data_IF_934464279591
#
_entry.id   IF_934464279591
#
_cell.length_a   1.000
_cell.length_b   1.000
_cell.length_c   1.000
_cell.angle_alpha   90.00
_cell.angle_beta   90.00
_cell.angle_gamma   90.00
#
_symmetry.space_group_name_H-M   'P 1'
#
loop_
_entity.id
_entity.type
_entity.pdbx_description
1 polymer ?
#
# COMPACT_ATOMS: atom_id res chain seq x y z
N UNK A 1 -3.48 8.71 10.84
CA UNK A 1 -4.62 7.81 11.25
C UNK A 1 -4.71 7.10 12.40
N UNK A 2 -5.42 6.99 13.69
CA UNK A 2 -5.54 6.84 14.49
C UNK A 2 -7.05 5.82 14.45
N UNK A 3 -6.78 4.55 15.00
CA UNK A 3 -8.14 3.42 14.82
C UNK A 3 -7.91 2.73 16.58
N UNK A 4 -9.00 3.32 17.04
CA UNK A 4 -9.50 2.71 18.03
C UNK A 4 -10.59 1.17 17.43
N UNK A 5 -10.04 0.24 17.63
CA UNK A 5 -11.10 -1.60 16.99
C UNK A 5 -10.81 -2.18 18.20
N UNK A 6 -11.96 -2.40 18.70
CA UNK A 6 -12.74 -3.13 20.15
C UNK A 6 -12.15 -4.53 20.23
N UNK A 7 -11.06 -4.59 21.04
CA UNK A 7 -10.39 -5.95 21.54
C UNK A 7 -8.96 -6.56 20.46
N UNK A 8 -8.61 -5.27 19.88
CA UNK A 8 -7.39 -4.90 19.15
C UNK A 8 -6.82 -4.19 19.70
N UNK A 9 -4.83 -3.68 19.90
CA UNK A 9 -4.39 -2.98 20.14
C UNK A 9 -4.65 -1.52 19.06
N UNK A 10 -4.50 -0.60 19.72
CA UNK A 10 -4.49 0.92 18.53
C UNK A 10 -3.77 0.81 17.20
N UNK A 11 -4.43 1.22 16.25
CA UNK A 11 -3.65 1.17 15.04
C UNK A 11 -3.54 2.58 14.87
N UNK A 12 -2.06 2.95 14.39
CA UNK A 12 -1.67 4.28 14.51
C UNK A 12 -0.79 4.53 13.11
N UNK A 13 -1.26 5.31 11.90
CA UNK A 13 -0.03 5.70 11.07
C UNK A 13 -0.43 6.90 10.19
N UNK A 14 0.92 6.94 9.64
CA UNK A 14 1.23 8.86 9.16
C UNK A 14 1.16 8.56 7.57
N UNK A 15 2.13 7.42 7.30
CA UNK A 15 2.60 7.14 5.95
C UNK A 15 1.62 5.71 5.05
N UNK A 16 1.50 6.26 4.15
CA UNK A 16 0.65 5.02 3.24
C UNK A 16 2.44 4.69 1.80
N UNK A 17 2.71 3.21 2.04
CA UNK A 17 3.44 2.79 1.26
C UNK A 17 2.44 1.70 0.17
N UNK A 18 2.65 2.02 -1.24
CA UNK A 18 1.88 1.06 -1.99
C UNK A 18 3.20 0.44 -3.21
N UNK A 19 3.81 -0.77 -3.15
CA UNK A 19 3.94 -1.25 -4.13
C UNK A 19 3.67 -1.04 -5.75
N UNK A 20 4.14 -0.87 -7.05
CA UNK A 20 3.45 -0.47 -7.90
C UNK A 20 2.72 -1.65 -8.91
N UNK A 21 3.46 -2.32 -9.49
CA UNK A 21 2.68 -3.81 -9.82
C UNK A 21 2.20 -4.79 -9.22
N UNK A 22 1.39 -5.01 -10.32
CA UNK A 22 0.62 -6.10 -9.10
C UNK A 22 -0.28 -5.49 -7.85
N UNK A 23 -0.14 -4.12 -7.71
CA UNK A 23 -0.82 -3.10 -6.84
C UNK A 23 -1.22 -2.47 -7.47
N UNK A 24 -0.45 -1.03 -7.46
CA UNK A 24 -1.52 0.08 -8.11
C UNK A 24 -1.62 -0.11 -9.49
N UNK A 25 -0.83 -0.91 -10.52
CA UNK A 25 -1.05 -0.78 -11.75
C UNK A 25 -0.51 -2.37 -11.87
N UNK A 26 -0.61 -2.33 -12.95
CA UNK A 26 -0.37 -3.56 -14.21
C UNK A 26 0.69 -3.11 -15.19
N UNK A 27 1.47 -3.89 -15.21
CA UNK A 27 2.48 -3.35 -16.30
C UNK A 27 2.93 -2.45 -16.21
N UNK A 28 3.43 -1.78 -15.25
CA UNK A 28 3.98 0.17 -14.91
C UNK A 28 2.86 0.77 -15.55
N UNK A 29 2.03 0.86 -15.55
CA UNK A 29 0.54 1.74 -15.67
C UNK A 29 -0.36 1.53 -14.78
N UNK A 30 -0.73 3.09 -14.35
CA UNK A 30 -1.92 3.17 -13.18
C UNK A 30 -2.98 3.66 -13.94
N UNK A 31 -3.68 2.69 -13.65
CA UNK A 31 -5.50 3.29 -14.18
C UNK A 31 -5.33 5.43 -13.67
N UNK A 32 -6.50 5.63 -14.37
CA UNK A 32 -6.76 7.12 -13.81
C UNK A 32 -7.47 6.92 -12.89
N UNK A 33 -8.78 6.15 -12.19
CA UNK A 33 -9.21 5.95 -11.47
C UNK A 33 -8.68 6.09 -9.91
N UNK A 34 -7.24 5.31 -10.35
CA UNK A 34 -6.44 5.04 -8.96
C UNK A 34 -5.91 6.60 -9.00
N UNK A 35 -5.10 6.94 -9.65
CA UNK A 35 -4.88 8.33 -9.61
C UNK A 35 -5.67 9.24 -9.10
N UNK A 36 -6.50 9.29 -9.18
CA UNK A 36 -7.50 10.21 -8.48
C UNK A 36 -8.16 9.62 -7.05
N UNK A 37 -7.83 8.43 -6.76
CA UNK A 37 -7.77 8.29 -5.30
C UNK A 37 -6.81 8.22 -4.51
N UNK A 38 -5.65 8.42 -5.12
CA UNK A 38 -3.90 8.76 -4.55
C UNK A 38 -4.12 10.06 -4.06
N UNK A 39 -4.76 11.12 -4.76
CA UNK A 39 -4.81 12.82 -4.84
C UNK A 39 -5.45 12.92 -3.89
N UNK A 40 -6.68 11.86 -3.56
CA UNK A 40 -7.57 12.10 -2.12
C UNK A 40 -6.56 11.33 -0.79
N UNK A 41 -5.92 10.42 -0.98
CA UNK A 41 -5.08 10.13 0.13
C UNK A 41 -3.95 11.02 0.64
N UNK A 42 -3.22 11.80 -0.21
CA UNK A 42 -2.33 12.66 0.17
C UNK A 42 -2.75 13.79 0.86
N UNK A 43 -4.12 14.18 1.20
CA UNK A 43 -4.90 15.13 1.67
C UNK A 43 -4.51 14.72 3.15
N UNK A 44 -4.32 13.63 3.67
CA UNK A 44 -4.38 12.64 4.29
C UNK A 44 -3.01 12.24 5.46
N UNK A 45 -2.05 11.88 4.61
CA UNK A 45 -1.55 11.02 4.46
C UNK A 45 -0.36 11.57 3.67
N UNK A 46 1.29 11.13 4.38
CA UNK A 46 2.20 10.93 3.37
C UNK A 46 2.04 9.49 2.66
N UNK A 47 1.96 9.80 1.40
CA UNK A 47 1.93 8.52 -0.16
C UNK A 47 3.07 8.46 -0.29
N UNK A 48 3.57 7.28 -0.58
CA UNK A 48 4.82 6.74 -1.27
C UNK A 48 4.35 5.47 -1.71
N UNK A 49 4.79 5.60 -3.14
CA UNK A 49 5.22 4.56 -4.23
C UNK A 49 6.84 3.82 -4.00
N UNK A 50 6.91 2.47 -3.91
CA UNK A 50 8.52 2.17 -3.49
C UNK A 50 8.04 0.98 -5.11
N UNK A 51 9.22 1.12 -6.03
CA UNK A 51 8.81 0.37 -7.17
C UNK A 51 10.51 0.26 -7.82
N UNK A 52 10.63 -0.69 -8.04
CA UNK A 52 12.22 -1.28 -8.67
C UNK A 52 11.80 -0.56 -9.83
N UNK A 53 10.82 0.19 -10.81
CA UNK A 53 10.74 0.70 -11.84
C UNK A 53 11.41 -0.08 -13.51
N UNK A 54 11.09 -1.58 -13.33
CA UNK A 54 11.65 -2.46 -14.43
C UNK A 54 11.41 -1.79 -15.67
N UNK A 55 9.84 -1.00 -15.70
CA UNK A 55 9.35 -0.61 -17.20
C UNK A 55 9.49 0.69 -17.67
N UNK A 56 10.53 1.54 -16.63
CA UNK A 56 11.45 2.60 -16.70
C UNK A 56 10.10 3.88 -16.59
N UNK A 57 8.50 3.21 -16.25
CA UNK A 57 7.58 3.99 -16.23
C UNK A 57 7.27 5.09 -15.29
N UNK A 58 7.93 4.78 -13.99
CA UNK A 58 6.92 5.35 -12.30
C UNK A 58 7.36 6.97 -12.84
N UNK A 59 8.31 7.47 -13.12
CA UNK A 59 7.87 9.06 -13.27
C UNK A 59 6.89 9.34 -14.04
N UNK A 60 6.87 9.07 -15.09
CA UNK A 60 5.89 9.66 -16.17
C UNK A 60 4.27 8.89 -15.77
N UNK A 61 4.06 8.28 -15.19
CA UNK A 61 2.72 7.47 -14.20
C UNK A 61 2.12 8.36 -13.23
N UNK A 62 3.43 8.44 -12.52
CA UNK A 62 3.31 9.41 -10.95
C UNK A 62 3.14 11.31 -11.54
N UNK A 63 3.36 11.01 -12.72
CA UNK A 63 4.07 12.77 -13.01
C UNK A 63 2.65 13.73 -12.48
N UNK A 64 3.04 14.55 -11.45
CA UNK A 64 2.01 15.50 -11.42
C UNK A 64 1.00 15.29 -10.39
N UNK A 65 1.40 13.96 -9.70
CA UNK A 65 0.78 13.29 -8.28
C UNK A 65 1.28 14.04 -7.27
N UNK A 66 0.91 14.78 -5.90
CA UNK A 66 1.75 14.74 -5.42
C UNK A 66 2.19 13.28 -4.51
N UNK A 67 2.58 12.38 -4.54
CA UNK A 67 3.36 11.77 -4.13
C UNK A 67 4.64 11.12 -3.92
N UNK A 68 5.11 10.66 -2.66
CA UNK A 68 6.86 10.15 -2.91
C UNK A 68 7.25 9.42 -3.29
N UNK A 69 8.41 9.54 -4.42
CA UNK A 69 8.71 8.25 -4.80
C UNK A 69 9.72 7.37 -4.54
N UNK A 70 9.96 6.17 -4.09
CA UNK A 70 11.40 5.57 -3.96
C UNK A 70 11.67 4.51 -5.08
N UNK A 71 12.67 4.98 -5.73
CA UNK A 71 13.17 3.36 -6.27
C UNK A 71 13.80 2.24 -5.28
N UNK A 72 13.76 0.77 -5.36
CA UNK A 72 14.32 0.11 -5.04
C UNK A 72 14.45 -1.01 -5.56
N UNK A 73 15.38 -1.65 -5.46
CA UNK A 73 16.36 -3.23 -6.09
C UNK A 73 15.90 -4.25 -5.58
N UNK A 74 15.43 -4.87 -4.84
CA UNK A 74 14.47 -5.64 -4.19
C UNK A 74 13.80 -5.88 -2.81
N UNK A 75 13.01 -6.84 -2.26
CA UNK A 75 12.03 -6.36 -0.95
C UNK A 75 13.16 -5.96 0.04
N UNK A 76 14.68 -6.17 0.53
CA UNK A 76 15.58 -6.27 1.48
C UNK A 76 15.62 -4.77 2.02
N UNK A 77 15.64 -3.88 0.76
CA UNK A 77 16.01 -2.22 0.60
C UNK A 77 14.77 -1.76 0.61
N UNK A 78 13.65 -2.86 0.04
CA UNK A 78 12.08 -1.78 0.11
C UNK A 78 11.85 -1.86 1.47
N UNK A 79 11.81 -3.31 2.08
CA UNK A 79 11.73 -2.58 3.71
C UNK A 79 13.00 -2.04 4.69
N UNK A 80 14.17 -1.75 4.77
CA UNK A 80 14.50 -0.53 4.74
C UNK A 80 14.39 0.53 4.73
N UNK A 81 13.83 0.79 3.22
CA UNK A 81 13.51 2.32 3.21
C UNK A 81 11.85 2.22 3.47
N UNK A 82 11.26 1.38 3.93
CA UNK A 82 9.53 1.66 4.50
C UNK A 82 10.06 1.81 6.00
N UNK A 83 11.14 1.65 6.94
CA UNK A 83 11.37 2.05 8.02
C UNK A 83 11.84 3.56 8.21
N UNK A 84 11.57 3.84 7.37
CA UNK A 84 11.98 5.56 7.06
C UNK A 84 10.47 6.15 7.20
N UNK A 85 9.75 5.50 7.11
CA UNK A 85 8.25 5.89 7.21
C UNK A 85 7.10 5.53 8.40
N UNK A 86 8.05 4.69 9.19
CA UNK A 86 6.94 4.23 10.16
C UNK A 86 6.83 5.43 11.19
N UNK A 87 5.38 5.18 11.85
CA UNK A 87 4.63 4.36 11.56
C UNK A 87 3.45 4.43 10.17
N UNK A 88 3.57 3.03 9.87
CA UNK A 88 2.81 3.03 8.04
C UNK A 88 1.77 1.98 8.22
N UNK A 89 1.10 1.79 6.89
CA UNK A 89 0.10 1.22 6.82
C UNK A 89 1.04 0.84 5.18
N UNK A 90 0.93 -0.73 4.48
CA UNK A 90 1.60 -1.13 3.13
C UNK A 90 0.13 -1.59 2.45
N UNK A 91 0.42 -1.82 1.09
CA UNK A 91 0.09 -2.04 0.45
C UNK A 91 0.83 -2.50 -0.78
N UNK A 92 0.52 -3.88 -0.88
CA UNK A 92 1.30 -4.94 -1.78
C UNK A 92 0.87 -6.25 -2.45
N UNK A 93 1.39 -7.12 -3.12
CA UNK A 93 0.98 -8.01 -3.42
C UNK A 93 2.07 -9.36 -3.54
N UNK A 94 3.35 -9.04 -3.82
CA UNK A 94 4.30 -9.83 -4.49
C UNK A 94 5.52 -10.13 -3.06
N UNK A 95 6.36 -11.12 -3.46
CA UNK A 95 7.35 -11.58 -2.32
C UNK A 95 8.33 -10.37 -1.92
N UNK A 96 8.61 -9.53 -2.80
CA UNK A 96 9.56 -8.46 -2.71
C UNK A 96 8.34 -7.81 -1.52
N UNK A 97 7.63 -7.47 -1.11
CA UNK A 97 6.24 -6.49 -0.21
C UNK A 97 6.58 -7.42 1.01
N UNK A 98 6.59 -8.88 1.42
CA UNK A 98 6.51 -9.13 2.42
C UNK A 98 7.14 -8.25 3.57
N UNK A 99 8.46 -8.24 4.01
CA UNK A 99 8.74 -7.79 4.87
C UNK A 99 8.52 -6.02 4.94
N UNK A 100 7.89 -5.86 4.17
CA UNK A 100 7.46 -4.49 3.98
C UNK A 100 6.33 -4.37 5.08
N UNK A 101 5.51 -5.39 4.32
CA UNK A 101 3.94 -5.77 4.84
C UNK A 101 4.19 -5.90 6.51
N UNK A 102 4.90 -7.04 7.43
CA UNK A 102 5.20 -7.42 8.13
C UNK A 102 5.86 -6.39 9.33
N UNK A 103 6.33 -5.18 8.61
CA UNK A 103 6.39 -4.04 9.49
C UNK A 103 5.39 -2.94 9.44
N UNK A 104 4.82 -3.43 9.22
CA UNK A 104 3.26 -2.14 9.21
C UNK A 104 2.55 -2.46 10.53
N UNK A 105 1.54 -1.18 10.32
CA UNK A 105 0.66 -1.18 11.33
C UNK A 105 -0.71 -1.61 10.71
N UNK A 106 -0.74 -1.36 9.52
CA UNK A 106 -2.09 -2.22 8.75
C UNK A 106 -1.56 -2.42 7.27
N UNK A 107 -1.48 -3.66 6.81
CA UNK A 107 -1.28 -4.10 5.53
C UNK A 107 -1.99 -4.77 5.17
N UNK A 108 -2.30 -4.63 3.50
CA UNK A 108 -3.14 -5.24 2.85
C UNK A 108 -2.42 -5.78 1.39
N UNK A 109 -2.83 -7.05 1.24
CA UNK A 109 -2.47 -7.75 -0.29
C UNK A 109 -3.45 -7.58 -0.78
N UNK A 110 -3.26 -7.10 -2.42
CA UNK A 110 -4.33 -6.89 -3.50
C UNK A 110 -3.84 -8.54 -4.38
N UNK A 111 -5.24 -9.26 -4.69
CA UNK A 111 -5.68 -10.37 -5.53
C UNK A 111 -5.45 -9.77 -6.66
N UNK A 112 -4.88 -9.24 -7.17
CA UNK A 112 -5.00 -7.85 -8.42
C UNK A 112 -5.09 -9.20 -9.72
N UNK A 113 -5.43 -8.62 -11.08
CA UNK A 113 -4.92 -9.65 -12.40
C UNK A 113 -3.63 -10.67 -12.28
N UNK A 114 -2.40 -9.86 -12.31
CA UNK A 114 -1.38 -10.92 -11.95
C UNK A 114 -1.51 -11.59 -10.67
N UNK A 115 -2.17 -11.29 -9.28
CA UNK A 115 -2.28 -12.71 -8.62
C UNK A 115 -1.77 -11.95 -7.46
N UNK A 116 -1.55 -12.72 -6.13
CA UNK A 116 -0.64 -12.52 -5.41
C UNK A 116 -0.18 -14.15 -4.85
N UNK A 117 1.27 -13.57 -3.93
CA UNK A 117 1.56 -14.76 -3.62
C UNK A 117 1.37 -15.00 -2.45
N UNK A 118 1.54 -16.27 -1.55
CA UNK A 118 0.78 -16.76 -0.59
C UNK A 118 2.02 -16.43 0.88
N UNK A 119 2.84 -15.96 0.26
CA UNK A 119 4.04 -15.25 1.86
C UNK A 119 3.20 -13.70 2.12
N UNK A 120 2.86 -12.53 0.73
CA UNK A 120 2.37 -11.43 0.97
C UNK A 120 0.77 -11.44 1.63
N UNK A 121 0.60 -12.69 1.02
CA UNK A 121 -1.29 -12.77 1.72
C UNK A 121 -1.09 -13.30 3.29
N UNK A 122 -0.28 -13.94 3.35
CA UNK A 122 -0.12 -14.20 5.13
C UNK A 122 0.74 -12.99 5.99
N UNK A 123 1.89 -12.35 5.20
CA UNK A 123 2.02 -11.49 5.91
C UNK A 123 1.29 -10.04 5.85
N UNK A 124 -0.28 -10.20 5.44
CA UNK A 124 -1.41 -9.37 5.74
C UNK A 124 -2.51 -8.87 6.03
N UNK A 125 -2.86 -8.07 6.98
CA UNK A 125 -3.68 -8.35 8.10
C UNK A 125 -5.36 -8.25 7.26
N UNK A 126 -5.50 -7.27 5.92
CA UNK A 126 -7.30 -7.15 4.88
C UNK A 126 -6.66 -7.72 3.83
N UNK A 127 -7.00 -8.56 2.76
CA UNK A 127 -7.13 -8.99 1.63
C UNK A 127 -8.22 -8.52 0.98
N UNK A 128 -8.14 -7.65 -0.57
CA UNK A 128 -8.81 -7.20 -1.49
C UNK A 128 -8.40 -8.23 -2.92
N UNK A 129 -9.74 -7.35 -3.40
CA UNK A 129 -9.31 -7.83 -4.81
C UNK A 129 -8.80 -6.87 -5.74
N UNK A 130 -8.70 -5.70 -5.61
CA UNK A 130 -8.53 -4.29 -5.69
C UNK A 130 -7.90 -3.08 -5.30
N UNK A 131 -6.79 -2.62 -5.90
CA UNK A 131 -6.21 -1.64 -4.82
C UNK A 131 -7.64 -0.18 -4.56
N UNK A 132 -8.61 0.02 -5.09
CA UNK A 132 -9.74 1.09 -5.55
C UNK A 132 -10.03 0.77 -3.57
N UNK A 133 -10.56 -0.38 -3.58
CA UNK A 133 -10.83 -0.98 -1.93
C UNK A 133 -10.40 -0.73 -0.59
N UNK A 134 -9.03 -0.64 -1.27
CA UNK A 134 -8.25 -0.81 0.20
C UNK A 134 -7.87 0.87 0.16
N UNK A 135 -7.83 1.43 -0.77
CA UNK A 135 -7.83 3.18 -0.50
C UNK A 135 -8.85 3.69 -0.26
N UNK A 136 -10.46 2.58 -0.80
CA UNK A 136 -11.72 3.40 -0.12
C UNK A 136 -12.22 2.98 1.52
N UNK A 137 -10.82 1.59 1.67
CA UNK A 137 -10.90 1.75 3.33
C UNK A 137 -10.10 2.58 3.95
N UNK A 138 -9.04 2.83 3.31
CA UNK A 138 -7.62 3.92 4.13
C UNK A 138 -8.70 5.58 4.06
N UNK A 139 -9.33 6.12 3.35
CA UNK A 139 -10.30 6.91 3.15
C UNK A 139 -11.38 7.28 4.07
N UNK A 140 -12.54 5.83 4.47
CA UNK A 140 -13.18 5.28 5.29
C UNK A 140 -12.85 4.34 6.49
N UNK A 141 -12.44 4.65 8.08
CA UNK A 141 -12.48 4.06 8.80
C UNK A 141 -13.46 2.87 9.71
N UNK A 142 -14.69 3.65 8.94
CA UNK A 142 -15.73 2.46 9.49
C UNK A 142 -15.77 1.52 8.49
N UNK A 143 -15.32 1.48 7.42
CA UNK A 143 -14.69 0.17 6.35
C UNK A 143 -13.80 -0.52 7.66
N UNK A 144 -12.68 -0.17 7.93
CA UNK A 144 -11.67 -0.57 8.51
C UNK A 144 -11.98 -1.57 10.04
N UNK A 145 -12.80 -0.57 10.36
CA UNK A 145 -13.43 -1.01 11.77
C UNK A 145 -14.08 -2.18 11.29
N UNK A 146 -15.42 -2.44 10.88
CA UNK A 146 -16.16 -3.85 10.46
C UNK A 146 -15.58 -4.57 10.31
N UNK A 147 -14.24 -3.96 9.40
CA UNK A 147 -13.58 -5.54 8.77
C UNK A 147 -12.63 -6.23 9.84
N UNK A 148 -12.08 -5.64 10.77
CA UNK A 148 -11.22 -6.09 11.20
C UNK A 148 -11.78 -6.52 12.66
N UNK A 149 -13.09 -5.56 13.24
CA UNK A 149 -13.73 -6.10 14.40
C UNK A 149 -13.70 -7.35 14.43
N UNK A 150 -13.46 -8.09 15.64
CA UNK A 150 -13.77 -9.82 15.93
C UNK A 150 -12.76 -10.35 17.46
#
# INVERSE_FOLDING_TARGET
>A
MKLSIPNLEEIHFEAILFDLNGTLGESGRIGEEVKHLLKRLVDRYTVVVLSADTFGTLEEELKGLPVRVERVSNGVEKAEIAKGYSPYAAVGNGNNDVAMLEGAELAFCVIGPEGATIDALLASDIIVNDVRDAIAMLLDERKLIATLRG
#
